data_IF_890686983907
#
_entry.id   IF_890686983907
#
_cell.length_a   1.000
_cell.length_b   1.000
_cell.length_c   1.000
_cell.angle_alpha   90.00
_cell.angle_beta   90.00
_cell.angle_gamma   90.00
#
_symmetry.space_group_name_H-M   'P 1'
#
loop_
_entity.id
_entity.type
_entity.pdbx_description
1 polymer ?
#
# COMPACT_ATOMS: atom_id res chain seq x y z
N UNK A 1 10.23 -4.75 -1.38
CA UNK A 1 9.54 -3.39 -1.21
C UNK A 1 8.41 -2.79 -0.11
N UNK A 2 8.57 -1.85 0.27
CA UNK A 2 7.53 -1.57 0.64
C UNK A 2 6.26 -1.10 0.46
N UNK A 3 4.82 -0.31 0.71
CA UNK A 3 3.53 -1.06 -0.32
C UNK A 3 3.36 0.72 -0.32
N UNK A 4 3.00 0.71 -1.24
CA UNK A 4 2.44 2.21 -1.77
C UNK A 4 0.83 2.29 -1.83
N UNK A 5 0.06 3.13 -1.30
CA UNK A 5 -1.16 3.10 -1.11
C UNK A 5 -1.45 4.62 -2.04
N UNK A 6 -2.48 4.30 -2.53
CA UNK A 6 -3.00 6.05 -3.57
C UNK A 6 -4.32 5.97 -2.88
N UNK A 7 -4.65 7.05 -2.49
CA UNK A 7 -5.84 7.85 -1.51
C UNK A 7 -7.09 7.48 -3.19
N UNK A 8 -8.19 7.04 -2.74
CA UNK A 8 -9.51 6.91 -3.61
C UNK A 8 -10.12 8.15 -4.02
N UNK A 9 -10.22 8.97 -2.78
CA UNK A 9 -10.56 10.26 -2.50
C UNK A 9 -10.13 11.67 -3.51
N UNK A 10 -8.89 11.73 -3.28
CA UNK A 10 -8.43 12.67 -3.76
C UNK A 10 -6.60 12.60 -4.79
N UNK A 11 -6.54 11.53 -5.01
CA UNK A 11 -5.77 10.65 -5.60
C UNK A 11 -3.97 10.42 -4.93
N UNK A 12 -4.23 11.23 -4.12
CA UNK A 12 -2.83 11.08 -3.51
C UNK A 12 -2.21 9.76 -3.50
N UNK A 13 -0.36 9.40 -3.29
CA UNK A 13 -0.25 8.21 -3.32
C UNK A 13 0.99 9.02 -1.93
N UNK A 14 1.12 7.43 -1.55
CA UNK A 14 2.20 7.43 -0.29
C UNK A 14 2.49 6.04 0.37
N UNK A 15 3.78 5.82 1.25
CA UNK A 15 4.00 4.79 2.08
C UNK A 15 3.26 4.50 3.03
N UNK A 16 3.24 3.45 2.65
CA UNK A 16 2.86 2.23 4.07
C UNK A 16 3.88 2.56 5.13
N UNK A 17 3.62 2.79 5.62
CA UNK A 17 5.12 3.25 7.07
C UNK A 17 4.83 3.37 8.29
N UNK A 18 3.35 3.76 8.92
CA UNK A 18 2.98 4.03 9.99
C UNK A 18 1.96 3.14 10.12
N UNK A 19 1.88 1.86 9.69
CA UNK A 19 0.17 1.54 9.96
C UNK A 19 -1.07 2.01 9.86
N UNK A 20 -1.04 3.67 9.19
CA UNK A 20 -2.06 4.42 8.76
C UNK A 20 -2.53 4.67 7.64
N UNK A 21 -3.70 3.98 7.37
CA UNK A 21 -4.51 4.07 6.51
C UNK A 21 -5.16 5.89 5.91
N UNK A 22 -5.19 6.65 6.70
CA UNK A 22 -5.30 7.70 6.49
C UNK A 22 -5.02 8.46 5.74
N UNK A 23 -4.93 9.02 4.68
CA UNK A 23 -4.60 9.82 3.38
C UNK A 23 -4.03 11.09 4.11
N UNK A 24 -2.64 11.33 4.14
CA UNK A 24 -2.16 12.99 5.35
C UNK A 24 -3.29 13.94 4.32
N UNK A 25 -3.85 13.92 3.11
CA UNK A 25 -3.91 14.97 2.23
C UNK A 25 -5.79 15.45 2.78
N UNK A 26 -6.48 14.98 2.84
CA UNK A 26 -7.53 14.65 2.91
C UNK A 26 -8.20 14.16 4.32
N UNK A 27 -7.17 13.14 4.97
CA UNK A 27 -7.60 11.91 6.06
C UNK A 27 -8.84 11.13 5.68
N UNK A 28 -8.86 10.76 4.80
CA UNK A 28 -10.09 9.61 4.29
C UNK A 28 -9.16 8.43 4.73
N UNK A 29 -9.94 7.50 4.55
CA UNK A 29 -9.33 5.88 4.99
C UNK A 29 -9.79 5.10 3.42
N UNK A 30 -10.19 5.87 2.68
CA UNK A 30 -10.55 5.08 1.46
C UNK A 30 -9.12 5.77 0.67
N UNK A 31 -8.39 3.88 0.93
CA UNK A 31 -6.77 3.63 0.38
C UNK A 31 -7.06 2.71 -0.58
N UNK A 32 -6.18 2.12 -1.57
CA UNK A 32 -5.65 1.24 -2.86
C UNK A 32 -4.41 0.99 -2.42
N UNK A 33 -3.77 -0.27 -2.43
CA UNK A 33 -2.68 -0.39 -2.53
C UNK A 33 -2.21 -0.70 -3.99
N UNK A 34 -1.46 0.23 -4.69
CA UNK A 34 -0.94 0.50 -6.17
C UNK A 34 0.12 -0.38 -6.13
N UNK A 35 0.97 -0.53 -5.37
CA UNK A 35 2.30 -1.40 -5.26
C UNK A 35 3.01 -1.46 -4.09
N UNK A 36 3.67 -2.69 -4.23
CA UNK A 36 4.13 -3.27 -2.92
C UNK A 36 3.29 -4.63 -2.55
N UNK A 37 1.90 -4.91 -2.81
CA UNK A 37 1.77 -6.40 -2.84
C UNK A 37 2.42 -7.07 -3.76
N UNK A 38 3.48 -7.48 -3.86
CA UNK A 38 4.79 -8.23 -3.78
C UNK A 38 4.77 -9.27 -2.85
N UNK A 39 3.52 -9.62 -2.90
CA UNK A 39 3.62 -11.09 -1.71
C UNK A 39 4.70 -12.04 -2.67
N UNK A 40 6.43 -11.72 -2.73
CA UNK A 40 7.47 -12.51 -3.38
C UNK A 40 6.74 -13.93 -2.54
N UNK A 41 5.74 -14.72 -2.48
CA UNK A 41 6.14 -16.08 -2.89
C UNK A 41 7.40 -16.27 -3.98
N UNK A 42 8.66 -16.11 -2.51
CA UNK A 42 9.77 -16.53 -2.95
C UNK A 42 9.50 -18.13 -2.63
N UNK A 43 9.67 -18.77 -3.61
CA UNK A 43 9.72 -20.05 -4.31
C UNK A 43 9.46 -21.27 -3.43
N UNK A 44 8.20 -21.83 -3.05
CA UNK A 44 7.96 -23.23 -2.46
C UNK A 44 8.90 -24.15 -3.13
N UNK A 45 10.18 -24.08 -2.95
CA UNK A 45 11.24 -25.18 -3.31
C UNK A 45 10.62 -26.61 -2.91
N UNK A 46 10.15 -27.33 -3.56
CA UNK A 46 9.68 -28.72 -3.83
C UNK A 46 10.71 -29.04 -3.91
N UNK A 47 11.51 -30.44 -2.78
CA UNK A 47 12.41 -31.57 -2.92
C UNK A 47 11.19 -32.62 -2.74
#
# INVERSE_FOLDING_TARGET
VPAELRCKNCGNVFAFKNRTLNCPVCNEKKVEIISGSELYLDSIEVE
#
